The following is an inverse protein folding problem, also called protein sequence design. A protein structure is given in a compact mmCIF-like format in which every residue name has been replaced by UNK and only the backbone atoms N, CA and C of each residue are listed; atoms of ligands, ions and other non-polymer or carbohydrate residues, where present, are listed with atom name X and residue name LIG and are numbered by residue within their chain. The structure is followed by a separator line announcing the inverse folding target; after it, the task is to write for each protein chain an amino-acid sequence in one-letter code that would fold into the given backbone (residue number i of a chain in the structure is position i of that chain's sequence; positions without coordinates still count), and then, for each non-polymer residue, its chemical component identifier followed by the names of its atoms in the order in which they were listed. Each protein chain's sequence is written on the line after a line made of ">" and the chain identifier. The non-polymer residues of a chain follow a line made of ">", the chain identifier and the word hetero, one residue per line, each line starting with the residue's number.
data_IF_961501257366
#
_entry.id   IF_961501257366
#
_cell.length_a   1.000
_cell.length_b   1.000
_cell.length_c   1.000
_cell.angle_alpha   90.00
_cell.angle_beta   90.00
_cell.angle_gamma   90.00
#
_symmetry.space_group_name_H-M   'P 1'
#
loop_
_entity.id
_entity.type
_entity.pdbx_description
1 polymer ?
#
# COMPACT_ATOMS: atom_id res chain seq x y z
N UNK A 1 25.84 6.94 -19.18
CA UNK A 1 24.65 7.39 -19.36
C UNK A 1 24.15 7.94 -17.49
N UNK A 2 23.57 9.66 -18.56
CA UNK A 2 23.45 10.61 -17.71
C UNK A 2 22.63 10.48 -16.02
N UNK A 3 23.02 11.26 -15.33
CA UNK A 3 22.78 11.14 -13.63
C UNK A 3 21.03 10.92 -13.42
N UNK A 4 20.63 11.85 -14.27
CA UNK A 4 19.23 12.09 -14.18
C UNK A 4 18.32 11.09 -15.19
N UNK A 5 19.05 10.27 -15.93
CA UNK A 5 17.73 9.37 -16.87
C UNK A 5 18.00 8.26 -15.92
N UNK A 6 19.09 7.87 -15.18
CA UNK A 6 19.30 7.17 -14.25
C UNK A 6 18.37 6.83 -12.92
N UNK A 7 18.10 8.47 -12.69
CA UNK A 7 17.27 8.53 -10.99
C UNK A 7 15.44 8.15 -11.75
N UNK A 8 15.34 9.01 -12.61
CA UNK A 8 13.96 8.76 -13.88
C UNK A 8 13.90 7.19 -13.58
N UNK A 9 14.41 6.28 -14.23
CA UNK A 9 14.58 5.01 -14.08
C UNK A 9 14.09 4.35 -13.44
N UNK A 10 14.61 4.70 -12.15
CA UNK A 10 14.62 4.05 -10.41
C UNK A 10 12.92 4.33 -10.07
N UNK A 11 12.82 5.78 -10.56
CA UNK A 11 11.36 6.60 -10.00
C UNK A 11 10.55 5.25 -10.25
N UNK A 12 10.70 5.20 -12.13
CA UNK A 12 9.38 4.10 -12.38
C UNK A 12 9.44 2.48 -11.80
N UNK A 13 10.52 1.90 -11.64
CA UNK A 13 10.76 1.02 -11.39
C UNK A 13 10.50 0.75 -9.97
N UNK A 14 10.38 2.04 -9.06
CA UNK A 14 9.71 2.01 -7.92
C UNK A 14 8.27 1.78 -7.64
N UNK A 15 7.24 2.25 -8.54
CA UNK A 15 6.03 2.70 -8.75
C UNK A 15 5.40 1.71 -9.55
N UNK A 16 6.18 0.98 -10.47
CA UNK A 16 5.79 -0.72 -10.97
C UNK A 16 5.89 -1.90 -9.90
N UNK A 17 6.87 -1.44 -9.42
CA UNK A 17 7.06 -2.22 -8.24
C UNK A 17 5.82 -2.03 -7.27
N UNK A 18 5.50 -1.60 -6.39
CA UNK A 18 4.58 -1.24 -5.48
C UNK A 18 3.02 -1.67 -6.57
N UNK A 19 2.83 -0.98 -7.59
CA UNK A 19 1.79 -1.47 -8.48
C UNK A 19 1.75 -3.14 -8.72
N UNK A 20 2.87 -3.44 -9.02
CA UNK A 20 2.68 -4.97 -9.15
C UNK A 20 2.50 -5.96 -7.87
N UNK A 21 2.78 -5.57 -6.67
CA UNK A 21 2.65 -6.25 -5.03
C UNK A 21 0.74 -5.81 -4.91
N UNK A 22 0.49 -4.80 -5.52
CA UNK A 22 -1.09 -4.70 -5.24
C UNK A 22 -1.68 -5.25 -6.11
N UNK A 23 -1.40 -5.58 -6.84
CA UNK A 23 -2.13 -6.66 -8.24
C UNK A 23 -2.09 -7.85 -7.51
N UNK A 24 -0.28 -8.65 -7.55
CA UNK A 24 -0.34 -9.82 -6.53
C UNK A 24 -1.00 -10.21 -5.58
N UNK A 25 -1.28 -9.05 -4.39
CA UNK A 25 -1.93 -9.56 -3.17
C UNK A 25 -3.59 -9.17 -3.79
N UNK A 26 -3.98 -8.62 -4.69
CA UNK A 26 -5.29 -9.03 -4.80
C UNK A 26 -5.60 -10.22 -5.94
N UNK A 27 -4.79 -11.07 -6.63
CA UNK A 27 -4.95 -12.09 -7.09
C UNK A 27 -4.63 -12.61 -6.31
N UNK A 28 -3.59 -13.08 -4.81
CA UNK A 28 -3.94 -14.12 -3.65
C UNK A 28 -5.26 -13.85 -2.76
N UNK A 29 -5.41 -12.66 -2.95
CA UNK A 29 -7.15 -12.42 -2.18
C UNK A 29 -8.19 -13.47 -2.62
N UNK A 30 -8.05 -12.91 -4.17
CA UNK A 30 -9.49 -13.66 -5.16
C UNK A 30 -9.19 -14.84 -4.99
N UNK A 31 -7.70 -15.85 -5.61
CA UNK A 31 -7.64 -16.84 -5.35
C UNK A 31 -8.16 -17.81 -4.11
N UNK A 32 -7.59 -17.07 -3.03
CA UNK A 32 -8.08 -17.78 -1.48
C UNK A 32 -9.64 -17.26 -1.36
N UNK A 33 -10.34 -16.50 -1.77
CA UNK A 33 -11.87 -16.10 -2.09
C UNK A 33 -12.53 -17.30 -2.99
N UNK A 34 -11.38 -18.50 -3.78
CA UNK A 34 -12.73 -18.90 -4.80
C UNK A 34 -12.72 -18.34 -5.61
N UNK A 35 -12.15 -16.93 -6.17
CA UNK A 35 -12.73 -15.76 -7.20
C UNK A 35 -14.05 -15.42 -7.11
N UNK A 36 -14.16 -15.44 -5.57
CA UNK A 36 -16.09 -14.81 -5.59
C UNK A 36 -15.96 -13.71 -5.18
N UNK A 37 -16.16 -12.48 -5.99
CA UNK A 37 -15.69 -10.65 -6.11
C UNK A 37 -16.89 -10.27 -4.96
N UNK A 38 -16.08 -10.05 -3.69
CA UNK A 38 -17.32 -9.01 -3.03
C UNK A 38 -16.80 -7.55 -2.69
N UNK A 39 -17.90 -6.92 -2.08
CA UNK A 39 -17.32 -5.33 -1.84
C UNK A 39 -16.60 -5.88 -0.51
N UNK A 40 -16.89 -6.75 0.17
CA UNK A 40 -15.68 -7.04 1.83
C UNK A 40 -14.02 -7.10 0.92
N UNK A 41 -14.26 -8.04 -0.05
CA UNK A 41 -12.62 -8.80 -0.42
C UNK A 41 -11.91 -7.35 -1.11
N UNK A 42 -12.66 -6.43 -1.86
CA UNK A 42 -12.52 -5.57 -2.50
C UNK A 42 -11.80 -4.37 -0.98
N UNK A 43 -12.38 -4.35 0.19
CA UNK A 43 -12.60 -3.42 1.10
C UNK A 43 -11.43 -3.71 1.56
N UNK A 44 -10.83 -5.16 1.51
CA UNK A 44 -9.97 -6.26 2.18
C UNK A 44 -8.62 -5.82 2.01
N UNK A 45 -8.37 -5.69 0.21
CA UNK A 45 -7.59 -5.34 -0.75
C UNK A 45 -6.95 -4.24 -0.77
N UNK A 46 -7.86 -2.79 -0.44
CA UNK A 46 -7.67 -1.37 -0.56
C UNK A 46 -6.88 -1.51 0.66
N UNK A 47 -7.43 -1.86 2.06
CA UNK A 47 -6.68 -1.43 3.21
C UNK A 47 -5.13 -2.58 3.34
N UNK A 48 -5.28 -3.78 3.05
CA UNK A 48 -3.70 -4.48 2.44
C UNK A 48 -2.72 -3.53 1.37
N UNK A 49 -3.27 -3.20 0.77
CA UNK A 49 -2.65 -2.55 -0.20
C UNK A 49 -2.51 -0.79 -0.20
N UNK A 50 -3.14 -0.45 1.02
CA UNK A 50 -2.76 0.94 1.54
C UNK A 50 -1.57 1.07 2.57
N UNK A 51 -1.88 -0.44 3.30
CA UNK A 51 -0.90 -0.75 4.60
C UNK A 51 0.36 -0.57 3.99
N UNK A 52 0.76 -1.44 2.56
CA UNK A 52 2.29 -1.45 1.73
C UNK A 52 2.89 -0.08 0.98
N UNK A 53 1.82 1.21 0.56
CA UNK A 53 2.08 2.17 0.67
C UNK A 53 2.52 2.65 1.22
N UNK A 54 1.73 2.89 2.34
CA UNK A 54 2.16 3.70 3.91
C UNK A 54 3.57 2.91 4.23
N UNK A 55 3.94 2.07 4.23
CA UNK A 55 5.49 0.93 4.34
C UNK A 55 6.48 1.27 3.37
N UNK A 56 5.97 1.72 2.20
CA UNK A 56 6.61 2.14 1.48
C UNK A 56 7.05 3.88 1.59
N UNK A 57 5.95 4.67 1.72
CA UNK A 57 6.31 6.10 2.47
C UNK A 57 6.97 6.00 3.57
N UNK A 58 6.91 5.29 4.64
CA UNK A 58 7.83 5.37 5.97
C UNK A 58 8.85 5.11 5.65
N UNK A 59 9.65 4.04 4.40
CA UNK A 59 10.85 3.92 4.33
C UNK A 59 11.83 5.05 3.46
N UNK A 60 10.78 5.65 2.17
CA UNK A 60 11.78 7.02 1.10
C UNK A 60 11.47 8.33 2.16
N UNK A 61 11.04 8.33 3.30
CA UNK A 61 10.87 9.70 4.09
C UNK A 61 11.94 10.07 4.63
N UNK A 62 11.99 11.09 4.51
CA UNK A 62 13.16 12.08 5.58
C UNK A 62 12.69 13.01 6.68
N UNK A 63 11.15 12.26 7.34
CA UNK A 63 10.56 12.80 7.96
C UNK A 63 11.40 12.13 9.45
N UNK A 64 11.22 12.48 11.08
CA UNK A 64 11.57 12.63 11.85
C UNK A 64 11.28 11.34 12.09
N UNK A 65 11.52 10.02 13.16
CA UNK A 65 11.13 8.83 13.42
C UNK A 65 10.01 9.27 14.54
N UNK A 66 9.53 10.14 15.09
CA UNK A 66 8.66 10.82 15.76
C UNK A 66 7.18 10.97 15.50
N UNK A 67 7.49 11.95 14.12
CA UNK A 67 6.25 11.85 12.68
C UNK A 67 6.19 10.90 12.38
N UNK A 68 6.32 9.71 12.20
CA UNK A 68 6.72 8.89 11.37
C UNK A 68 5.61 7.58 12.13
N UNK A 69 6.04 7.82 13.13
CA UNK A 69 5.10 7.22 14.68
C UNK A 69 3.63 7.74 14.34
N UNK A 70 3.54 9.47 14.88
CA UNK A 70 2.22 9.90 14.80
C UNK A 70 1.36 9.32 13.32
N UNK A 71 2.19 9.36 12.43
CA UNK A 71 1.09 9.25 11.37
C UNK A 71 0.65 8.15 10.80
N UNK A 72 1.83 6.74 11.55
CA UNK A 72 1.25 5.33 11.93
C UNK A 72 0.20 5.34 12.69
N UNK A 73 0.58 5.86 13.75
CA UNK A 73 -1.02 5.52 14.42
C UNK A 73 -2.64 6.10 14.08
N UNK A 74 -1.83 7.22 13.42
CA UNK A 74 -3.42 8.37 12.37
C UNK A 74 -3.77 6.90 11.52
N UNK A 75 -2.99 6.36 10.63
CA UNK A 75 -3.15 5.38 9.74
C UNK A 75 -3.81 4.52 9.85
N UNK A 76 -3.48 3.46 11.21
CA UNK A 76 -3.91 2.66 12.00
C UNK A 76 -5.41 2.80 12.32
N UNK A 77 -5.42 4.26 13.02
CA UNK A 77 -6.79 4.30 13.46
C UNK A 77 -7.94 4.33 12.40
N UNK A 78 -7.21 5.18 11.15
CA UNK A 78 -8.44 5.40 9.61
C UNK A 78 -8.46 4.19 9.34
N UNK A 79 -7.69 3.01 9.65
CA UNK A 79 -7.76 1.70 8.68
C UNK A 79 -8.73 0.66 9.68
N UNK A 80 -8.93 1.02 11.12
CA UNK A 80 -9.67 0.61 11.70
C UNK A 80 -11.30 1.02 11.19
N UNK A 81 -10.90 2.42 11.08
CA UNK A 81 -12.60 3.15 10.87
C UNK A 81 -13.08 2.09 9.13
N UNK A 82 -12.46 1.97 8.54
CA UNK A 82 -12.69 1.64 7.13
C UNK A 82 -13.28 0.45 7.42
N UNK A 83 -12.33 -0.77 8.25
CA UNK A 83 -12.89 -2.34 8.02
C UNK A 83 -13.82 -2.29 9.10
N UNK A 84 -14.37 -1.48 10.16
CA UNK A 84 -15.59 -1.43 10.85
C UNK A 84 -16.92 -0.97 10.20
N UNK A 85 -16.39 0.34 9.81
CA UNK A 85 -17.48 0.98 8.83
C UNK A 85 -18.00 0.54 7.57
N UNK A 86 -17.29 -0.78 6.87
CA UNK A 86 -17.54 -1.21 6.32
C UNK A 86 -18.50 -2.76 6.10
N UNK A 87 -19.19 -2.88 7.84
CA UNK A 87 -20.48 -3.98 8.07
C UNK A 87 -21.75 -3.36 8.05
#
# INVERSE_FOLDING_TARGET
>A
MDKEKKSIIIHYIKEFLILFIGICILIFLLWYHSFNFSVKLFSLWIFIFNAVLFSFWLWISKSKSWEKVIIGIYFIIMEWIILVGGR
#
